data_IF_415251381831
#
_entry.id   IF_415251381831
#
_cell.length_a   1.000
_cell.length_b   1.000
_cell.length_c   1.000
_cell.angle_alpha   90.00
_cell.angle_beta   90.00
_cell.angle_gamma   90.00
#
_symmetry.space_group_name_H-M   'P 1'
#
loop_
_entity.id
_entity.type
_entity.pdbx_description
1 polymer ?
#
# COMPACT_ATOMS: atom_id res chain seq x y z
N UNK A 1 -42.11 -34.42 -25.17
CA UNK A 1 -40.74 -34.37 -26.48
C UNK A 1 -40.54 -33.30 -25.97
N UNK A 2 -38.87 -32.99 -26.30
CA UNK A 2 -38.16 -31.64 -26.06
C UNK A 2 -37.93 -30.76 -27.76
N UNK A 3 -38.51 -30.14 -27.74
CA UNK A 3 -38.43 -29.18 -29.15
C UNK A 3 -37.32 -28.96 -29.50
N UNK A 4 -36.11 -29.41 -29.58
CA UNK A 4 -35.00 -29.17 -30.17
C UNK A 4 -35.04 -28.66 -31.78
N UNK A 5 -35.23 -27.93 -31.65
CA UNK A 5 -35.35 -27.51 -33.43
C UNK A 5 -35.70 -26.17 -33.76
N UNK A 6 -36.01 -25.39 -33.34
CA UNK A 6 -36.42 -23.63 -33.08
C UNK A 6 -35.02 -22.60 -33.09
N UNK A 7 -34.12 -23.37 -32.53
CA UNK A 7 -33.09 -22.76 -31.94
C UNK A 7 -32.11 -23.02 -33.07
N UNK A 8 -31.96 -23.81 -34.29
CA UNK A 8 -31.29 -23.26 -34.99
C UNK A 8 -31.36 -22.20 -36.15
N UNK A 9 -32.82 -22.00 -36.10
CA UNK A 9 -32.98 -21.64 -37.33
C UNK A 9 -33.11 -19.66 -36.75
N UNK A 10 -32.37 -19.68 -36.09
CA UNK A 10 -32.02 -17.91 -35.35
C UNK A 10 -30.24 -18.24 -35.69
N UNK A 11 -29.85 -19.25 -36.41
CA UNK A 11 -28.02 -19.66 -36.60
C UNK A 11 -27.31 -20.31 -35.30
N UNK A 12 -28.17 -20.07 -34.14
CA UNK A 12 -27.42 -20.74 -33.02
C UNK A 12 -26.96 -22.06 -32.95
N UNK A 13 -26.28 -22.67 -33.61
CA UNK A 13 -25.32 -23.69 -33.35
C UNK A 13 -24.42 -24.06 -32.22
N UNK A 14 -24.19 -25.27 -31.56
CA UNK A 14 -23.20 -25.55 -31.11
C UNK A 14 -22.12 -24.82 -30.98
N UNK A 15 -21.69 -24.74 -32.08
CA UNK A 15 -20.31 -23.27 -32.69
C UNK A 15 -20.30 -22.32 -31.91
N UNK A 16 -22.06 -21.71 -31.47
CA UNK A 16 -22.08 -20.47 -30.93
C UNK A 16 -22.15 -21.01 -29.43
N UNK A 17 -21.94 -21.88 -29.01
CA UNK A 17 -21.74 -22.59 -27.37
C UNK A 17 -20.78 -22.51 -26.63
N UNK A 18 -19.36 -22.36 -28.11
CA UNK A 18 -17.60 -22.55 -27.47
C UNK A 18 -17.64 -21.25 -26.97
N UNK A 19 -18.48 -19.72 -28.16
CA UNK A 19 -17.89 -18.21 -28.18
C UNK A 19 -18.53 -17.61 -27.33
N UNK A 20 -19.99 -18.67 -26.38
CA UNK A 20 -20.94 -17.95 -25.54
C UNK A 20 -20.37 -18.31 -24.03
N UNK A 21 -19.74 -19.67 -23.81
CA UNK A 21 -19.13 -20.06 -22.76
C UNK A 21 -17.52 -19.04 -22.96
N UNK A 22 -16.75 -18.82 -23.68
CA UNK A 22 -15.70 -18.16 -23.76
C UNK A 22 -16.24 -16.31 -23.60
N UNK A 23 -17.31 -16.55 -23.53
CA UNK A 23 -17.69 -14.83 -22.93
C UNK A 23 -18.07 -14.65 -21.71
N UNK A 24 -18.39 -16.31 -21.04
CA UNK A 24 -18.53 -15.95 -19.64
C UNK A 24 -16.58 -16.04 -18.55
N UNK A 25 -15.40 -15.52 -19.09
CA UNK A 25 -14.82 -15.09 -18.71
C UNK A 25 -14.35 -13.55 -18.54
N UNK A 26 -15.84 -12.93 -18.85
CA UNK A 26 -15.62 -11.40 -18.06
C UNK A 26 -14.77 -11.81 -16.60
N UNK A 27 -13.70 -10.83 -17.12
CA UNK A 27 -12.56 -11.69 -16.21
C UNK A 27 -12.63 -11.49 -14.94
N UNK A 28 -12.02 -12.35 -14.57
CA UNK A 28 -11.46 -12.71 -12.93
C UNK A 28 -10.37 -11.05 -12.85
N UNK A 29 -11.33 -9.97 -12.19
CA UNK A 29 -10.70 -8.86 -12.37
C UNK A 29 -10.10 -9.77 -10.80
N UNK A 30 -8.53 -9.00 -11.33
CA UNK A 30 -7.21 -9.57 -10.05
C UNK A 30 -8.09 -8.75 -8.79
N UNK A 31 -8.34 -9.84 -7.69
CA UNK A 31 -8.53 -8.99 -6.48
C UNK A 31 -7.37 -8.84 -6.08
N UNK A 32 -7.22 -7.22 -6.44
CA UNK A 32 -6.21 -6.41 -6.23
C UNK A 32 -6.11 -6.20 -4.56
N UNK A 33 -5.65 -7.09 -4.09
CA UNK A 33 -5.81 -7.20 -2.66
C UNK A 33 -5.40 -6.14 -2.24
N UNK A 34 -6.41 -5.77 -1.29
CA UNK A 34 -6.82 -4.32 -0.76
C UNK A 34 -5.67 -3.79 -0.20
N UNK A 35 -5.73 -2.30 -0.43
CA UNK A 35 -4.10 -1.39 0.13
C UNK A 35 -4.31 -1.72 1.72
N UNK A 36 -3.48 -2.32 2.15
CA UNK A 36 -3.49 -2.58 3.32
C UNK A 36 -2.99 -1.02 4.03
N UNK A 37 -3.80 -0.51 4.80
CA UNK A 37 -3.61 1.57 6.02
C UNK A 37 -3.30 0.68 7.09
N UNK A 38 -1.87 1.14 7.24
CA UNK A 38 -1.55 0.70 9.20
C UNK A 38 -2.43 2.52 9.42
N UNK A 39 -3.08 2.72 10.32
CA UNK A 39 -2.97 4.26 10.58
C UNK A 39 -2.58 4.11 12.37
N UNK A 40 -1.71 5.14 12.35
CA UNK A 40 -1.36 5.27 13.85
C UNK A 40 -1.88 6.58 14.23
N UNK A 41 -2.96 5.94 15.14
CA UNK A 41 -3.46 7.36 15.99
C UNK A 41 -2.31 7.77 17.15
N UNK A 42 -2.20 9.08 17.25
CA UNK A 42 -1.20 9.28 18.35
C UNK A 42 -2.08 10.70 18.99
N UNK A 43 -2.94 10.48 20.44
CA UNK A 43 -3.59 11.66 20.50
C UNK A 43 -2.75 12.40 21.17
N UNK A 44 -2.14 13.63 20.55
CA UNK A 44 -1.39 14.64 20.69
C UNK A 44 -0.22 14.79 19.86
N UNK A 45 0.26 13.36 18.76
CA UNK A 45 0.89 13.68 17.68
C UNK A 45 2.53 12.95 18.41
N UNK A 46 3.35 12.87 16.97
CA UNK A 46 4.42 12.60 17.04
C UNK A 46 5.16 14.45 16.77
N UNK A 47 5.98 14.71 17.78
CA UNK A 47 6.39 16.45 17.68
C UNK A 47 7.56 16.15 16.35
N UNK A 48 7.68 17.22 15.50
CA UNK A 48 9.01 16.69 14.95
C UNK A 48 9.79 17.03 15.29
N UNK A 49 10.35 17.91 15.98
CA UNK A 49 11.36 18.16 16.96
C UNK A 49 11.52 17.21 17.92
N UNK A 50 10.83 15.93 17.93
CA UNK A 50 11.57 14.89 18.95
C UNK A 50 11.50 13.68 18.39
N UNK A 51 11.12 13.71 16.88
CA UNK A 51 11.37 12.69 15.71
C UNK A 51 12.30 12.94 14.70
N UNK A 52 11.62 13.67 14.17
CA UNK A 52 12.71 14.03 12.51
C UNK A 52 13.62 15.33 12.11
N UNK A 53 13.31 15.74 13.31
CA UNK A 53 13.92 16.88 13.31
C UNK A 53 14.44 17.80 14.40
N UNK A 54 15.32 17.26 14.99
CA UNK A 54 15.68 17.82 16.31
C UNK A 54 16.54 18.88 16.94
N UNK A 55 17.10 19.37 15.69
CA UNK A 55 17.74 20.51 15.68
C UNK A 55 18.81 20.50 17.01
N UNK A 56 19.48 19.23 16.72
CA UNK A 56 20.94 19.15 17.64
C UNK A 56 21.62 20.25 17.86
N UNK A 57 21.86 20.83 16.91
CA UNK A 57 22.76 22.00 16.98
C UNK A 57 22.28 23.44 17.39
N UNK A 58 20.99 23.66 18.23
CA UNK A 58 20.09 24.62 18.51
C UNK A 58 20.32 24.45 20.03
N UNK A 59 20.16 25.74 20.68
CA UNK A 59 20.36 25.99 21.97
C UNK A 59 19.06 25.09 22.53
N UNK A 60 19.86 24.68 24.25
CA UNK A 60 19.40 23.44 24.86
C UNK A 60 17.58 23.57 24.83
N UNK A 61 17.26 25.01 25.26
CA UNK A 61 15.65 25.57 25.09
C UNK A 61 15.19 25.55 24.20
N UNK A 62 15.39 25.30 22.50
CA UNK A 62 14.98 25.55 21.87
C UNK A 62 15.03 23.76 20.90
N UNK A 63 15.90 22.92 20.92
CA UNK A 63 15.97 21.53 20.83
C UNK A 63 15.46 20.72 21.85
N UNK A 64 15.26 19.13 21.58
CA UNK A 64 14.63 18.38 22.05
C UNK A 64 15.34 17.94 23.11
N UNK A 65 14.44 16.90 23.95
CA UNK A 65 15.51 16.55 25.01
C UNK A 65 15.80 15.17 24.71
N UNK A 66 15.63 14.56 23.37
CA UNK A 66 16.13 13.33 22.79
C UNK A 66 17.76 13.75 22.49
N UNK A 67 18.00 12.66 22.02
CA UNK A 67 19.31 12.47 21.09
C UNK A 67 19.27 12.00 19.79
N UNK A 68 20.02 13.05 19.10
CA UNK A 68 20.21 12.47 17.39
C UNK A 68 20.60 10.90 17.17
N UNK A 69 20.42 10.12 16.41
CA UNK A 69 21.41 9.03 15.74
C UNK A 69 21.20 8.66 14.70
N UNK A 70 22.29 8.43 14.00
CA UNK A 70 22.37 8.28 12.72
C UNK A 70 21.73 7.26 11.34
N UNK A 71 20.97 7.99 10.45
CA UNK A 71 20.56 6.74 9.67
C UNK A 71 21.43 5.98 8.59
N UNK A 72 21.24 5.13 7.94
CA UNK A 72 21.54 4.67 6.58
C UNK A 72 21.66 5.50 5.65
N UNK A 73 20.95 6.70 5.47
CA UNK A 73 21.28 7.73 4.31
C UNK A 73 21.88 8.63 5.01
N UNK A 74 23.23 8.99 4.05
CA UNK A 74 24.12 9.68 4.73
C UNK A 74 23.81 11.32 4.65
N UNK A 75 23.93 11.67 6.19
CA UNK A 75 23.93 13.00 6.48
C UNK A 75 23.06 13.54 7.09
N UNK A 76 21.93 12.60 7.08
CA UNK A 76 20.38 11.91 7.90
C UNK A 76 21.00 11.69 9.19
N UNK A 77 19.70 12.61 10.44
CA UNK A 77 19.76 11.84 11.66
C UNK A 77 18.56 11.75 12.08
N UNK A 78 18.30 11.27 12.91
CA UNK A 78 16.54 11.05 13.49
C UNK A 78 16.83 10.68 15.13
N UNK A 79 15.53 10.54 16.28
CA UNK A 79 15.79 10.40 17.15
C UNK A 79 15.84 8.79 17.58
N UNK A 80 16.74 8.92 18.64
CA UNK A 80 17.24 7.79 18.76
C UNK A 80 15.97 6.65 19.56
N UNK A 81 14.98 7.00 19.73
CA UNK A 81 13.92 5.97 19.80
C UNK A 81 13.41 5.49 18.52
N UNK A 82 14.14 5.71 17.39
CA UNK A 82 13.74 5.29 16.11
C UNK A 82 14.19 4.60 15.65
N UNK A 83 15.36 3.56 16.16
CA UNK A 83 16.54 2.64 15.58
C UNK A 83 15.67 1.50 14.18
N UNK A 84 14.75 1.12 14.18
CA UNK A 84 14.05 -0.01 13.31
C UNK A 84 14.16 1.13 12.03
N UNK A 85 13.34 2.82 12.00
CA UNK A 85 13.33 3.73 11.08
C UNK A 85 14.91 4.16 10.27
N UNK A 86 15.62 4.23 11.62
CA UNK A 86 17.10 4.82 10.99
C UNK A 86 17.69 3.53 10.44
N UNK A 87 17.62 2.45 10.52
CA UNK A 87 17.76 1.17 9.72
C UNK A 87 17.20 0.50 8.28
N UNK A 88 16.03 1.36 8.45
CA UNK A 88 15.57 1.38 7.10
C UNK A 88 15.37 2.58 5.97
N UNK A 89 16.26 3.56 6.41
CA UNK A 89 16.42 4.86 5.83
C UNK A 89 16.49 5.19 4.54
N UNK A 90 17.15 4.22 3.94
CA UNK A 90 17.56 4.32 2.19
C UNK A 90 16.13 3.42 1.38
N UNK A 91 14.91 3.11 2.28
CA UNK A 91 13.46 2.77 1.70
C UNK A 91 12.84 4.07 1.57
N UNK A 92 12.96 5.84 2.21
CA UNK A 92 12.00 6.36 2.03
C UNK A 92 11.91 7.31 0.83
#
# INVERSE_FOLDING_TARGET
MIQAGSVGLLGLGSNHLSALRAADTTGTIPHNSAKTVIFVFLSGGLTQHDSFDMKPDAASDIRGEFNPISTVTPGFQICEHLPKLAAISDKW
#
